data_IF_192013431392
#
_entry.id   IF_192013431392
#
_cell.length_a   1.000
_cell.length_b   1.000
_cell.length_c   1.000
_cell.angle_alpha   90.00
_cell.angle_beta   90.00
_cell.angle_gamma   90.00
#
_symmetry.space_group_name_H-M   'P 1'
#
loop_
_entity.id
_entity.type
_entity.pdbx_description
1 polymer ?
#
# COMPACT_ATOMS: atom_id res chain seq x y z
N UNK A 1 3.48 13.22 -16.97
CA UNK A 1 3.33 12.23 -15.93
C UNK A 1 4.47 11.28 -16.50
N UNK A 2 5.64 11.23 -16.11
CA UNK A 2 6.38 9.64 -16.18
C UNK A 2 6.47 9.13 -14.91
N UNK A 3 5.63 8.24 -14.45
CA UNK A 3 5.35 7.36 -13.86
C UNK A 3 6.32 5.94 -13.88
N UNK A 4 7.43 5.86 -13.18
CA UNK A 4 8.56 4.84 -13.37
C UNK A 4 8.28 3.91 -12.10
N UNK A 5 8.07 2.38 -12.54
CA UNK A 5 8.00 1.54 -11.63
C UNK A 5 9.89 1.03 -11.03
N UNK A 6 10.54 2.33 -10.21
CA UNK A 6 11.81 2.08 -10.09
C UNK A 6 12.07 0.87 -9.06
N UNK A 7 12.75 -0.50 -10.08
CA UNK A 7 13.66 -1.27 -9.22
C UNK A 7 15.21 -0.72 -8.83
N UNK A 8 15.92 -1.15 -7.70
CA UNK A 8 16.85 -0.59 -7.06
C UNK A 8 17.86 -0.44 -7.84
N UNK A 9 18.02 -0.72 -8.99
CA UNK A 9 19.32 -0.67 -10.28
C UNK A 9 18.29 -0.05 -11.58
N UNK A 10 17.53 0.66 -11.83
CA UNK A 10 17.10 1.27 -12.88
C UNK A 10 16.42 2.96 -12.12
N UNK A 11 16.86 3.17 -11.34
CA UNK A 11 16.99 4.79 -10.65
C UNK A 11 17.35 5.52 -11.27
N UNK A 12 18.69 5.32 -11.69
CA UNK A 12 19.31 6.16 -12.47
C UNK A 12 19.75 5.96 -13.92
N UNK A 13 19.18 5.18 -14.29
CA UNK A 13 18.67 5.17 -15.68
C UNK A 13 17.36 5.42 -16.45
N UNK A 14 16.41 6.00 -15.46
CA UNK A 14 15.25 6.43 -15.60
C UNK A 14 15.31 8.17 -15.27
N UNK A 15 16.28 9.03 -13.93
CA UNK A 15 16.19 10.04 -14.16
C UNK A 15 17.28 10.66 -15.69
N UNK A 16 18.48 9.81 -16.08
CA UNK A 16 19.38 9.91 -16.96
C UNK A 16 18.12 9.98 -18.04
N UNK A 17 17.13 9.20 -18.68
CA UNK A 17 16.39 9.55 -19.85
C UNK A 17 15.02 10.68 -19.29
N UNK A 18 14.49 10.27 -18.58
CA UNK A 18 13.52 11.33 -18.21
C UNK A 18 13.66 12.58 -17.22
N UNK A 19 15.06 12.97 -16.81
CA UNK A 19 15.17 13.84 -16.14
C UNK A 19 14.64 13.37 -14.67
N UNK A 20 14.49 14.33 -13.42
CA UNK A 20 14.07 14.32 -12.24
C UNK A 20 12.93 13.88 -11.82
N UNK A 21 13.02 12.80 -10.90
CA UNK A 21 11.81 11.96 -10.80
C UNK A 21 11.26 13.09 -9.52
N UNK A 22 10.00 13.06 -9.56
CA UNK A 22 9.23 13.78 -8.76
C UNK A 22 7.92 13.07 -8.01
N UNK A 23 7.88 11.35 -8.25
CA UNK A 23 7.07 10.57 -7.71
C UNK A 23 7.57 9.06 -7.56
N UNK A 24 7.43 8.44 -6.28
CA UNK A 24 7.74 7.55 -6.50
C UNK A 24 6.19 6.57 -5.56
N UNK A 25 6.60 5.14 -6.51
CA UNK A 25 5.36 4.19 -6.35
C UNK A 25 5.95 3.58 -5.39
N UNK A 26 5.48 2.95 -4.17
CA UNK A 26 6.09 1.86 -3.62
C UNK A 26 5.13 0.98 -3.76
N UNK A 27 5.33 -0.28 -4.95
CA UNK A 27 4.11 -1.60 -4.74
C UNK A 27 4.70 -2.95 -5.02
N UNK A 28 6.10 -3.08 -4.61
CA UNK A 28 6.40 -4.61 -4.74
C UNK A 28 6.37 -5.24 -2.95
N UNK A 29 5.45 -6.49 -3.62
CA UNK A 29 5.48 -7.16 -2.23
C UNK A 29 5.13 -8.38 -2.62
N UNK A 30 5.14 -9.30 -1.09
CA UNK A 30 5.28 -11.12 -1.40
C UNK A 30 3.99 -10.84 -0.30
N UNK A 31 3.17 -11.88 -0.14
CA UNK A 31 2.09 -12.66 0.44
C UNK A 31 2.32 -14.18 0.57
N UNK A 32 2.92 -14.01 1.82
CA UNK A 32 2.91 -15.71 2.55
C UNK A 32 1.96 -15.60 3.72
N UNK A 33 1.37 -16.83 3.82
CA UNK A 33 0.27 -17.37 4.53
C UNK A 33 1.09 -17.62 5.39
N UNK A 34 0.92 -17.28 7.11
CA UNK A 34 1.09 -17.45 8.30
C UNK A 34 0.38 -17.04 9.43
N UNK A 35 0.81 -17.73 10.55
CA UNK A 35 -0.21 -17.35 11.94
C UNK A 35 0.83 -17.26 12.91
N UNK A 36 0.59 -16.42 14.10
CA UNK A 36 1.36 -16.39 15.24
C UNK A 36 2.07 -17.49 16.03
N UNK A 37 1.84 -18.69 15.73
CA UNK A 37 1.96 -20.06 15.92
C UNK A 37 2.39 -20.83 15.24
N UNK A 38 2.86 -20.45 13.36
CA UNK A 38 3.43 -21.11 12.61
C UNK A 38 4.06 -19.96 11.54
N UNK A 39 4.66 -18.85 12.20
CA UNK A 39 5.80 -18.17 11.41
C UNK A 39 6.74 -18.53 11.22
N UNK A 40 6.95 -18.54 10.06
CA UNK A 40 8.70 -18.47 9.60
C UNK A 40 9.62 -17.08 9.86
N UNK A 41 10.85 -17.74 10.48
CA UNK A 41 11.76 -15.98 9.74
C UNK A 41 12.14 -15.43 8.26
N UNK A 42 12.52 -16.62 7.90
CA UNK A 42 12.63 -16.23 6.54
C UNK A 42 11.75 -15.77 5.74
N UNK A 43 10.48 -16.32 6.11
CA UNK A 43 9.23 -15.26 5.48
C UNK A 43 8.73 -14.17 6.27
N UNK A 44 8.99 -13.59 7.43
CA UNK A 44 8.89 -12.59 8.46
C UNK A 44 10.15 -11.46 7.99
N UNK A 45 11.29 -12.32 7.52
CA UNK A 45 12.53 -11.16 6.88
C UNK A 45 12.26 -10.94 5.57
N UNK A 46 12.25 -11.63 4.55
CA UNK A 46 11.25 -11.12 3.75
C UNK A 46 10.48 -10.38 3.57
N UNK A 47 8.99 -10.25 4.44
CA UNK A 47 7.97 -8.79 4.59
C UNK A 47 8.49 -7.80 5.30
N UNK A 48 9.22 -7.87 5.93
CA UNK A 48 10.37 -6.51 6.36
C UNK A 48 11.11 -6.42 5.20
N UNK A 49 11.28 -6.96 5.20
CA UNK A 49 13.07 -6.28 4.18
C UNK A 49 12.05 -5.79 2.74
N UNK A 50 10.97 -6.19 2.32
CA UNK A 50 10.07 -5.92 1.05
C UNK A 50 9.35 -4.62 1.39
N UNK A 51 8.70 -4.75 2.41
CA UNK A 51 7.55 -3.62 2.89
C UNK A 51 7.99 -2.43 3.80
N UNK A 52 8.98 -2.66 4.32
CA UNK A 52 9.42 -1.52 5.33
C UNK A 52 11.08 -0.93 5.15
N UNK A 53 11.84 -1.57 5.07
CA UNK A 53 13.65 -1.88 4.49
C UNK A 53 13.63 -1.13 2.95
N UNK A 54 13.14 -1.60 2.20
CA UNK A 54 12.83 -0.89 0.60
C UNK A 54 12.85 0.05 0.33
N UNK A 55 10.95 0.59 0.81
CA UNK A 55 10.67 1.62 0.92
C UNK A 55 11.18 3.38 1.16
N UNK A 56 11.76 2.14 2.74
CA UNK A 56 12.61 3.38 3.70
C UNK A 56 13.71 3.71 2.54
N UNK A 57 14.52 2.55 2.13
CA UNK A 57 15.72 3.29 1.65
C UNK A 57 15.49 4.14 0.55
N UNK A 58 14.72 3.82 -0.55
CA UNK A 58 14.58 4.82 -1.26
C UNK A 58 13.29 5.95 -1.39
N UNK A 59 12.96 5.83 -0.61
CA UNK A 59 12.54 7.20 0.14
C UNK A 59 13.32 8.62 0.32
N UNK A 60 14.86 7.72 0.93
CA UNK A 60 15.88 8.30 1.57
C UNK A 60 16.54 8.74 0.26
N UNK A 61 16.46 7.76 -0.81
CA UNK A 61 17.27 8.32 -2.21
C UNK A 61 16.73 8.93 -2.85
N UNK A 62 15.45 8.86 -2.65
CA UNK A 62 14.48 9.80 -3.58
C UNK A 62 14.39 11.42 -3.18
N UNK A 63 14.73 11.39 -1.61
CA UNK A 63 14.73 12.84 -1.07
C UNK A 63 16.37 13.50 -1.16
N UNK A 64 16.74 12.46 -0.88
CA UNK A 64 18.46 13.53 -1.80
C UNK A 64 18.56 13.79 -2.86
N UNK A 65 17.86 12.75 -3.89
CA UNK A 65 18.20 12.95 -5.48
C UNK A 65 17.08 14.21 -5.86
N UNK A 66 15.41 14.16 -4.98
CA UNK A 66 15.25 15.11 -5.84
C UNK A 66 15.67 16.52 -5.47
N UNK A 67 15.96 17.60 -6.77
CA UNK A 67 16.77 18.73 -7.53
C UNK A 67 15.90 19.95 -6.07
N UNK A 68 16.45 20.55 -5.71
CA UNK A 68 16.44 21.80 -4.60
C UNK A 68 14.70 23.10 -5.89
N UNK A 69 14.04 23.16 -4.77
CA UNK A 69 12.97 23.92 -5.03
C UNK A 69 11.88 22.55 -5.89
N UNK A 70 12.09 21.57 -6.30
CA UNK A 70 11.39 20.52 -6.36
C UNK A 70 10.59 19.92 -5.43
N UNK A 71 8.91 20.05 -5.96
CA UNK A 71 8.33 19.12 -5.10
C UNK A 71 8.28 17.40 -5.33
N UNK A 72 8.00 16.59 -4.25
CA UNK A 72 7.91 15.31 -4.68
C UNK A 72 6.58 14.88 -3.64
N UNK A 73 6.22 13.73 -4.52
CA UNK A 73 5.24 12.83 -3.92
C UNK A 73 5.51 11.33 -3.99
N UNK A 74 5.49 10.79 -2.53
CA UNK A 74 5.78 9.37 -2.25
C UNK A 74 4.27 8.40 -2.15
N UNK A 75 4.09 7.52 -3.19
CA UNK A 75 2.85 6.95 -2.81
C UNK A 75 3.07 5.35 -2.19
N UNK A 76 2.80 4.68 -1.07
CA UNK A 76 2.90 3.31 -0.53
C UNK A 76 1.99 2.54 -0.84
N UNK A 77 1.87 1.63 -1.41
CA UNK A 77 0.43 0.51 -1.57
C UNK A 77 0.80 -0.22 -0.17
N UNK A 78 0.04 -0.27 0.53
CA UNK A 78 -0.17 -0.65 1.88
C UNK A 78 -0.81 -2.37 1.21
N UNK A 79 -2.12 -2.06 2.61
CA UNK A 79 -3.42 -3.25 2.27
C UNK A 79 -4.25 -2.72 3.13
N UNK A 80 -5.23 -2.77 3.06
CA UNK A 80 -6.86 -2.39 4.13
C UNK A 80 -6.81 -2.81 5.49
N UNK A 81 -5.95 -4.29 5.75
CA UNK A 81 -5.68 -5.12 6.58
C UNK A 81 -5.17 -4.40 7.58
N UNK A 82 -4.18 -3.45 7.40
CA UNK A 82 -3.68 -2.32 8.58
C UNK A 82 -5.07 -1.88 9.36
N UNK A 83 -6.33 -1.33 8.69
CA UNK A 83 -7.79 -0.83 9.36
C UNK A 83 -8.26 -2.02 9.90
N UNK A 84 -8.24 -3.32 9.25
CA UNK A 84 -8.96 -4.58 9.58
C UNK A 84 -8.27 -5.71 10.22
N UNK A 85 -7.12 -6.15 11.04
CA UNK A 85 -6.36 -6.78 10.90
C UNK A 85 -7.27 -8.44 10.95
N UNK A 86 -6.47 -9.16 10.51
CA UNK A 86 -6.89 -11.07 10.69
C UNK A 86 -5.88 -11.49 11.42
N UNK A 87 -6.19 -12.79 11.89
CA UNK A 87 -5.35 -13.81 12.90
C UNK A 87 -4.19 -14.81 11.67
N UNK A 88 -4.72 -14.26 10.20
CA UNK A 88 -3.67 -14.99 9.34
C UNK A 88 -2.97 -13.71 8.77
N UNK A 89 -1.97 -14.32 7.61
CA UNK A 89 -0.79 -13.32 7.29
C UNK A 89 -0.30 -12.22 8.09
N UNK A 90 -0.14 -13.18 9.18
CA UNK A 90 0.70 -12.25 10.77
C UNK A 90 1.70 -11.43 10.14
N UNK A 91 2.81 -12.00 9.41
CA UNK A 91 4.23 -11.62 9.59
C UNK A 91 3.95 -10.37 8.41
N UNK A 92 2.87 -10.52 7.50
CA UNK A 92 2.76 -9.57 6.27
C UNK A 92 1.60 -8.84 6.98
N UNK A 93 1.09 -8.81 7.65
CA UNK A 93 -0.09 -7.65 8.41
C UNK A 93 0.95 -6.68 9.15
N UNK A 94 1.93 -7.28 10.48
CA UNK A 94 2.86 -6.80 10.53
C UNK A 94 3.44 -5.86 9.97
N UNK A 95 4.24 -5.89 8.89
CA UNK A 95 5.22 -5.11 7.87
C UNK A 95 4.53 -4.59 7.32
N UNK A 96 2.93 -4.30 7.23
CA UNK A 96 2.09 -3.59 6.34
C UNK A 96 1.74 -2.39 7.20
N UNK A 97 1.38 -2.73 8.57
CA UNK A 97 1.81 -1.95 9.86
C UNK A 97 2.73 -1.04 9.99
N UNK A 98 3.60 -1.82 9.61
CA UNK A 98 5.05 -0.99 10.55
C UNK A 98 5.00 0.05 9.18
N UNK A 99 4.79 -0.24 7.71
CA UNK A 99 4.78 0.71 6.26
C UNK A 99 3.96 1.71 6.81
N UNK A 100 2.39 1.29 7.35
CA UNK A 100 1.62 2.73 7.49
C UNK A 100 2.24 3.61 8.72
N UNK A 101 2.72 3.02 9.74
CA UNK A 101 3.64 3.57 10.52
C UNK A 101 4.59 4.99 10.14
N UNK A 102 5.50 3.93 9.17
CA UNK A 102 6.38 4.57 8.34
C UNK A 102 6.22 5.36 7.53
N UNK A 103 4.94 5.68 6.65
CA UNK A 103 4.19 6.59 5.78
C UNK A 103 3.91 7.66 6.60
N UNK A 104 3.42 7.86 7.82
CA UNK A 104 3.22 8.97 8.36
C UNK A 104 4.50 9.72 9.45
N UNK A 105 5.09 8.84 9.78
CA UNK A 105 6.81 9.34 9.87
C UNK A 105 7.53 9.90 8.75
N UNK A 106 7.58 9.06 7.58
CA UNK A 106 8.03 10.11 6.69
C UNK A 106 7.65 11.37 5.78
N UNK A 107 5.68 11.52 6.16
CA UNK A 107 4.99 12.50 5.47
C UNK A 107 5.49 13.84 6.65
N UNK A 108 5.72 13.26 8.11
CA UNK A 108 6.33 14.30 8.72
C UNK A 108 7.62 14.93 8.66
N UNK A 109 8.68 14.18 8.33
CA UNK A 109 10.22 14.56 8.12
C UNK A 109 10.64 15.13 6.72
N UNK A 110 9.77 14.74 5.74
CA UNK A 110 10.21 15.19 4.57
C UNK A 110 9.73 16.34 3.74
N UNK A 111 7.96 16.67 4.61
CA UNK A 111 7.62 17.86 4.89
C UNK A 111 8.89 19.41 4.74
N UNK A 112 8.07 20.25 4.22
CA UNK A 112 7.11 20.72 3.09
C UNK A 112 7.29 19.89 1.81
N UNK A 113 8.00 20.01 1.31
CA UNK A 113 8.82 19.26 0.24
C UNK A 113 8.61 18.04 -0.55
N UNK A 114 8.35 17.27 0.10
CA UNK A 114 7.92 16.16 -0.57
C UNK A 114 6.53 15.73 0.79
N UNK A 115 5.36 15.26 0.22
CA UNK A 115 4.74 14.82 1.00
C UNK A 115 4.04 13.29 0.28
N UNK A 116 4.18 11.94 1.49
CA UNK A 116 3.77 10.46 1.44
C UNK A 116 2.25 10.61 1.92
N UNK A 117 1.95 9.92 1.43
CA UNK A 117 0.61 8.69 1.33
C UNK A 117 0.93 7.74 0.96
N UNK A 118 -0.64 6.71 1.33
CA UNK A 118 -0.66 5.77 0.62
C UNK A 118 -1.58 5.15 0.11
N UNK A 119 -1.84 3.86 -0.26
CA UNK A 119 -3.51 3.46 -0.65
C UNK A 119 -3.33 2.21 -0.40
N UNK A 120 -4.24 1.73 0.10
CA UNK A 120 -4.87 0.35 1.22
C UNK A 120 -5.67 -0.36 0.37
N UNK A 121 -5.43 -1.09 -0.57
CA UNK A 121 -5.73 -2.03 -1.70
C UNK A 121 -6.96 -2.81 -0.80
N UNK A 122 -8.61 -3.44 -1.40
CA UNK A 122 -8.76 -4.87 -1.13
C UNK A 122 -8.81 -5.61 -2.34
N UNK A 123 -9.31 -6.84 -2.32
CA UNK A 123 -8.75 -7.53 -3.10
C UNK A 123 -9.26 -7.54 -5.16
N UNK A 124 -8.41 -6.74 -5.67
CA UNK A 124 -8.33 -6.63 -6.73
C UNK A 124 -8.20 -7.73 -7.79
N UNK A 125 -7.19 -8.82 -7.53
CA UNK A 125 -7.15 -9.55 -8.78
C UNK A 125 -6.89 -11.06 -7.87
N UNK A 126 -7.53 -12.08 -8.26
CA UNK A 126 -7.16 -13.30 -7.91
C UNK A 126 -5.89 -13.78 -7.44
N UNK A 127 -5.51 -14.06 -6.38
CA UNK A 127 -4.73 -15.02 -5.80
C UNK A 127 -3.30 -16.27 -6.66
N UNK A 128 -2.73 -16.50 -6.89
CA UNK A 128 -2.15 -17.64 -7.10
C UNK A 128 -2.98 -18.91 -6.28
N UNK A 129 -3.61 -18.54 -5.67
CA UNK A 129 -3.66 -19.89 -4.41
C UNK A 129 -5.44 -19.06 -4.46
N UNK A 130 -6.28 -18.52 -5.34
CA UNK A 130 -7.79 -18.86 -5.19
C UNK A 130 -8.08 -18.67 -6.86
N UNK A 131 -9.19 -19.75 -6.92
CA UNK A 131 -9.86 -20.44 -7.76
C UNK A 131 -10.88 -19.05 -8.37
N UNK A 132 -11.49 -18.81 -9.63
CA UNK A 132 -12.46 -18.29 -9.68
C UNK A 132 -13.67 -17.81 -8.57
N UNK A 133 -13.93 -18.91 -8.27
CA UNK A 133 -15.17 -19.35 -7.57
C UNK A 133 -14.80 -18.69 -5.84
N UNK A 134 -13.77 -18.88 -5.65
CA UNK A 134 -13.63 -18.50 -4.16
C UNK A 134 -13.02 -17.07 -4.31
N UNK A 135 -12.67 -16.38 -5.43
CA UNK A 135 -12.33 -15.09 -5.67
C UNK A 135 -13.88 -14.11 -6.30
N UNK A 136 -14.78 -14.88 -6.79
CA UNK A 136 -16.12 -14.54 -6.58
C UNK A 136 -16.95 -14.32 -5.10
N UNK A 137 -16.62 -14.88 -4.44
CA UNK A 137 -17.04 -15.46 -3.11
C UNK A 137 -16.69 -13.94 -1.81
N UNK A 138 -15.55 -13.78 -2.10
CA UNK A 138 -14.87 -12.78 -1.77
C UNK A 138 -15.25 -11.44 -2.03
N UNK A 139 -15.65 -11.12 -3.08
CA UNK A 139 -15.95 -10.12 -3.89
C UNK A 139 -17.35 -9.82 -3.26
N UNK A 140 -18.40 -10.85 -2.98
CA UNK A 140 -19.37 -11.00 -2.84
C UNK A 140 -19.61 -10.51 -1.04
N UNK A 141 -18.81 -10.86 -0.34
CA UNK A 141 -18.29 -10.45 0.89
C UNK A 141 -18.37 -8.72 0.81
N UNK A 142 -18.03 -8.05 0.17
CA UNK A 142 -17.55 -6.99 0.16
C UNK A 142 -18.98 -6.26 0.21
N UNK A 143 -19.30 -4.76 1.25
CA UNK A 143 -20.39 -4.24 1.12
C UNK A 143 -20.60 -3.43 -0.43
N UNK A 144 -19.59 -3.27 -1.36
CA UNK A 144 -20.27 -2.88 -2.45
C UNK A 144 -19.89 -3.85 -3.77
N UNK A 145 -19.46 -4.99 -3.12
CA UNK A 145 -20.00 -6.30 -3.95
C UNK A 145 -18.57 -6.42 -4.85
N UNK A 146 -18.17 -5.36 -5.17
CA UNK A 146 -16.84 -5.39 -6.28
C UNK A 146 -15.26 -4.52 -5.42
N UNK A 147 -14.17 -5.23 -6.05
CA UNK A 147 -13.41 -4.79 -5.73
C UNK A 147 -12.43 -3.96 -6.45
N UNK A 148 -11.32 -2.94 -5.76
CA UNK A 148 -11.05 -2.07 -6.98
C UNK A 148 -10.71 -2.57 -8.45
N UNK A 149 -10.98 -1.47 -9.53
CA UNK A 149 -10.23 -1.88 -10.69
C UNK A 149 -8.81 -1.34 -11.14
N UNK A 150 -7.81 -2.03 -11.56
CA UNK A 150 -6.64 -1.37 -11.50
C UNK A 150 -6.52 0.45 -11.89
N UNK A 151 -7.58 0.78 -12.87
CA UNK A 151 -7.57 2.00 -13.47
C UNK A 151 -7.52 2.89 -12.04
N UNK A 152 -8.41 2.81 -10.72
CA UNK A 152 -8.73 3.26 -10.06
C UNK A 152 -7.20 3.44 -9.53
N UNK A 153 -6.12 2.89 -9.41
CA UNK A 153 -5.37 3.09 -8.30
C UNK A 153 -4.26 4.13 -9.35
N UNK A 154 -4.21 4.07 -10.23
CA UNK A 154 -4.31 5.29 -11.37
C UNK A 154 -4.60 7.07 -10.96
N UNK A 155 -5.70 6.69 -10.94
CA UNK A 155 -6.86 7.77 -10.48
C UNK A 155 -6.78 7.76 -9.47
N UNK A 156 -6.31 7.23 -8.11
CA UNK A 156 -6.04 7.70 -7.09
C UNK A 156 -4.94 8.34 -6.96
N UNK A 157 -3.66 7.55 -7.49
CA UNK A 157 -2.43 8.36 -7.50
C UNK A 157 -2.26 9.48 -7.97
N UNK A 158 -3.35 9.87 -8.95
CA UNK A 158 -3.48 11.60 -10.08
C UNK A 158 -4.10 12.02 -8.72
N UNK A 159 -4.90 11.86 -8.15
CA UNK A 159 -5.76 12.94 -7.31
C UNK A 159 -4.70 12.91 -6.13
N UNK A 160 -3.94 12.33 -5.14
CA UNK A 160 -2.86 12.62 -4.31
C UNK A 160 -1.60 13.44 -5.08
N UNK A 161 -1.46 13.04 -6.03
CA UNK A 161 -0.46 14.53 -7.01
C UNK A 161 -1.10 15.74 -6.66
N UNK A 162 -2.40 15.99 -7.35
CA UNK A 162 -3.23 16.88 -7.43
C UNK A 162 -3.72 17.69 -6.42
N UNK A 163 -3.49 16.79 -5.28
CA UNK A 163 -4.11 17.05 -3.86
C UNK A 163 -3.06 17.91 -2.69
N UNK A 164 -2.51 18.90 -3.27
CA UNK A 164 -1.42 19.29 -2.44
C UNK A 164 -1.40 19.78 -1.11
N UNK A 165 -2.52 19.76 -0.47
CA UNK A 165 -2.65 19.93 0.97
C UNK A 165 -3.11 18.68 1.71
N UNK A 166 -2.94 17.10 1.04
CA UNK A 166 -2.76 15.96 1.45
C UNK A 166 -1.86 15.06 1.82
N UNK A 167 -1.36 15.12 3.01
CA UNK A 167 -0.03 14.14 3.29
C UNK A 167 -0.48 13.21 4.30
N UNK A 168 0.30 12.06 4.29
CA UNK A 168 0.31 11.35 5.79
C UNK A 168 -1.31 10.51 5.81
N UNK A 169 -2.06 10.91 4.46
CA UNK A 169 -3.32 10.08 4.61
C UNK A 169 -3.05 8.45 4.03
N UNK A 170 -4.19 7.38 4.25
CA UNK A 170 -4.61 6.36 3.24
C UNK A 170 -5.79 6.33 2.96
N UNK A 171 -5.97 5.96 1.53
CA UNK A 171 -6.96 6.01 0.48
C UNK A 171 -7.08 4.94 0.92
N UNK A 172 -8.06 3.73 1.60
CA UNK A 172 -8.92 2.59 1.42
C UNK A 172 -9.62 2.29 0.21
N UNK A 173 -9.12 1.65 -1.21
CA UNK A 173 -10.11 1.39 -2.37
C UNK A 173 -10.33 -0.58 -1.78
N UNK A 174 -10.96 -0.62 -1.25
CA UNK A 174 -11.31 -1.84 -0.84
C UNK A 174 -12.54 -2.73 -1.14
N UNK A 175 -13.32 -1.54 -2.04
CA UNK A 175 -14.92 -2.11 -1.96
C UNK A 175 -16.05 -2.08 -0.67
N UNK A 176 -15.60 -1.31 0.57
CA UNK A 176 -15.63 -1.16 2.02
C UNK A 176 -15.24 -2.70 2.53
N UNK A 177 -14.43 -3.45 2.36
CA UNK A 177 -13.87 -4.14 3.51
C UNK A 177 -13.46 -4.10 4.42
N UNK A 178 -13.26 -3.01 4.65
CA UNK A 178 -12.39 -2.59 6.18
C UNK A 178 -13.62 -2.38 7.23
N UNK A 179 -14.68 -1.84 6.18
CA UNK A 179 -16.05 -1.24 7.23
C UNK A 179 -16.93 -2.41 7.28
N UNK A 180 -17.01 -3.88 6.99
CA UNK A 180 -17.65 -4.87 7.12
C UNK A 180 -17.67 -5.08 8.80
N UNK A 181 -18.70 -5.09 9.74
CA UNK A 181 -19.50 -4.73 10.62
C UNK A 181 -20.21 -6.04 10.75
N UNK A 182 -20.79 -7.06 9.75
CA UNK A 182 -21.80 -8.35 9.93
C UNK A 182 -21.24 -9.18 11.02
N UNK A 183 -21.37 -8.97 12.19
CA UNK A 183 -20.78 -10.24 13.18
C UNK A 183 -22.46 -10.96 13.73
N UNK A 184 -21.85 -12.21 14.29
CA UNK A 184 -23.22 -13.11 14.84
C UNK A 184 -23.87 -12.89 16.22
N UNK A 185 -22.99 -11.65 17.01
CA UNK A 185 -23.83 -10.62 17.42
C UNK A 185 -24.55 -9.69 17.31
N UNK A 186 -24.24 -9.59 16.05
CA UNK A 186 -25.10 -7.87 15.65
C UNK A 186 -26.00 -8.52 14.19
N UNK A 187 -25.78 -9.31 13.59
CA UNK A 187 -26.43 -9.59 12.48
C UNK A 187 -28.23 -10.55 13.46
N UNK A 188 -29.11 -9.90 12.73
CA UNK A 188 -30.46 -10.84 13.27
C UNK A 188 -31.16 -10.58 14.38
N UNK A 189 -30.04 -9.51 15.01
CA UNK A 189 -30.79 -9.67 16.47
C UNK A 189 -31.99 -8.14 16.44
N UNK A 190 -32.97 -8.30 16.99
CA UNK A 190 -33.93 -7.18 16.83
C UNK A 190 -33.40 -5.95 18.05
N UNK A 191 -33.41 -4.64 17.95
CA UNK A 191 -32.88 -3.69 18.58
C UNK A 191 -34.18 -3.64 19.41
#
# INVERSE_FOLDING_TARGET
LAALLITLEDGASAEAALGPVSLLVNSASTFDNDSVTDFGWEAWDRHFALHVKTPALLARNFAAALPAGMEGLIVNIIDQRVLKPTPQFFSYSLSKAALWAATRTMAQALAPRIRVNAIGPGPTLPSARQDETAFAAQLDGLILKHGPELAEFGATIRYLWEARSVTGQMIAIDGGQHLAWQTPDVTGMPE
#
